data_IF_741283486857
#
_entry.id   IF_741283486857
#
_cell.length_a   1.000
_cell.length_b   1.000
_cell.length_c   1.000
_cell.angle_alpha   90.00
_cell.angle_beta   90.00
_cell.angle_gamma   90.00
#
_symmetry.space_group_name_H-M   'P 1'
#
loop_
_entity.id
_entity.type
_entity.pdbx_description
1 polymer ?
#
# COMPACT_ATOMS: atom_id res chain seq x y z
N UNK A 1 -10.53 -2.93 11.78
CA UNK A 1 -9.26 -3.29 12.63
C UNK A 1 -7.93 -2.71 12.47
N UNK A 2 -7.38 -2.15 13.37
CA UNK A 2 -6.29 -1.00 13.08
C UNK A 2 -4.98 -2.43 12.92
N UNK A 3 -3.71 -1.62 12.38
CA UNK A 3 -3.20 -2.41 11.85
C UNK A 3 -1.28 -1.69 11.39
N UNK A 4 -0.46 -2.27 11.99
CA UNK A 4 0.69 -1.78 11.58
C UNK A 4 1.36 -2.25 10.39
N UNK A 5 1.64 -1.30 9.56
CA UNK A 5 1.84 -1.75 8.19
C UNK A 5 3.32 -1.47 7.64
N UNK A 6 3.71 -2.35 6.91
CA UNK A 6 5.42 -2.44 6.59
C UNK A 6 4.67 -2.63 5.07
N UNK A 7 5.19 -1.76 4.08
CA UNK A 7 5.24 -1.46 2.58
C UNK A 7 6.28 -1.51 1.68
N UNK A 8 6.97 -2.30 1.05
CA UNK A 8 7.93 -2.38 0.81
C UNK A 8 8.22 -2.67 -0.92
N UNK A 9 8.61 -1.09 -1.46
CA UNK A 9 8.43 -1.26 -3.08
C UNK A 9 9.84 -1.64 -3.55
N UNK A 10 9.78 -2.58 -4.41
CA UNK A 10 11.32 -2.42 -5.19
C UNK A 10 10.96 -1.98 -7.03
N UNK A 11 11.65 -1.01 -7.40
CA UNK A 11 11.06 -0.62 -8.80
C UNK A 11 12.60 -0.82 -9.30
N UNK A 12 12.60 -1.29 -10.56
CA UNK A 12 13.59 -1.44 -11.89
C UNK A 12 13.68 -0.82 -12.73
N UNK A 13 14.83 0.75 -12.78
CA UNK A 13 14.61 1.46 -14.26
C UNK A 13 15.23 0.54 -15.20
N UNK A 14 14.58 1.42 -16.43
CA UNK A 14 15.02 0.72 -17.76
C UNK A 14 16.75 0.03 -17.99
N UNK A 15 17.41 0.92 -17.21
CA UNK A 15 19.25 0.40 -16.95
C UNK A 15 19.29 -0.63 -16.14
N UNK A 16 18.35 -0.76 -15.46
CA UNK A 16 18.74 -2.15 -14.27
C UNK A 16 18.99 -1.27 -13.15
N UNK A 17 18.81 -0.25 -12.37
CA UNK A 17 18.82 0.54 -11.31
C UNK A 17 17.89 0.20 -10.43
N UNK A 18 18.04 -0.49 -8.96
CA UNK A 18 17.19 -1.01 -8.45
C UNK A 18 16.91 0.25 -7.09
N UNK A 19 15.70 0.84 -6.88
CA UNK A 19 15.81 1.34 -6.11
C UNK A 19 14.08 1.08 -5.03
N UNK A 20 14.52 1.03 -4.00
CA UNK A 20 14.08 0.42 -3.07
C UNK A 20 13.30 1.29 -1.83
N UNK A 21 11.87 1.69 -1.93
CA UNK A 21 10.96 2.74 -1.12
C UNK A 21 10.19 1.30 -0.16
N UNK A 22 10.40 2.25 1.18
CA UNK A 22 10.01 1.65 2.62
C UNK A 22 8.48 2.57 3.17
N UNK A 23 7.55 2.15 3.39
CA UNK A 23 6.57 3.00 3.93
C UNK A 23 6.38 2.50 5.23
N UNK A 24 6.55 2.63 6.50
CA UNK A 24 6.04 1.80 7.56
C UNK A 24 5.06 2.84 8.15
N UNK A 25 3.87 2.49 8.46
CA UNK A 25 2.42 3.20 8.31
C UNK A 25 1.41 2.33 9.53
N UNK A 26 0.70 3.38 10.14
CA UNK A 26 -1.09 2.65 10.49
C UNK A 26 -1.83 2.67 9.58
N UNK A 27 -2.68 1.61 9.25
CA UNK A 27 -3.72 1.36 8.44
C UNK A 27 -5.22 1.13 9.15
N UNK A 28 -6.39 1.01 8.55
CA UNK A 28 -7.41 0.29 9.10
C UNK A 28 -7.47 -0.80 7.96
N UNK A 29 -8.00 -2.39 8.32
CA UNK A 29 -8.16 -3.58 7.93
C UNK A 29 -9.74 -3.43 7.92
N UNK A 30 -9.88 -3.79 6.75
CA UNK A 30 -11.38 -4.20 6.63
C UNK A 30 -12.26 -5.25 5.54
N UNK A 31 -13.24 -5.95 6.48
CA UNK A 31 -13.42 -6.86 5.04
C UNK A 31 -14.83 -6.01 4.44
N UNK A 32 -15.10 -6.44 3.33
CA UNK A 32 -16.08 -5.83 2.53
C UNK A 32 -16.72 -6.81 1.11
N UNK A 33 -17.94 -7.45 1.18
CA UNK A 33 -18.34 -8.03 0.26
C UNK A 33 -16.82 -9.10 -0.73
N UNK A 34 -16.50 -10.08 0.43
CA UNK A 34 -15.65 -10.82 0.82
C UNK A 34 -14.45 -10.31 0.35
N UNK A 35 -14.13 -9.40 0.02
CA UNK A 35 -12.61 -8.54 -0.26
C UNK A 35 -12.51 -8.17 0.88
N UNK A 36 -10.34 -7.75 1.29
CA UNK A 36 -9.91 -7.56 2.22
C UNK A 36 -10.01 -5.95 1.78
N UNK A 37 -9.98 -4.94 2.55
CA UNK A 37 -9.69 -3.66 1.96
C UNK A 37 -8.44 -3.25 3.38
N UNK A 38 -7.22 -2.34 2.90
CA UNK A 38 -6.46 -2.06 3.58
C UNK A 38 -6.27 -0.27 3.10
N UNK A 39 -6.69 -0.06 4.37
CA UNK A 39 -6.98 1.67 4.27
C UNK A 39 -5.31 2.59 4.78
N UNK A 40 -4.63 3.36 4.54
CA UNK A 40 -3.84 3.74 4.73
C UNK A 40 -3.10 5.06 4.23
N UNK A 41 -2.46 5.92 5.05
CA UNK A 41 -1.85 7.23 4.87
C UNK A 41 -0.56 7.30 4.14
N UNK A 42 -0.51 8.04 3.29
CA UNK A 42 1.26 8.28 2.74
C UNK A 42 1.71 9.94 2.55
N UNK A 43 2.95 10.20 2.62
CA UNK A 43 3.46 11.29 2.49
C UNK A 43 4.01 11.14 1.03
N UNK A 44 3.77 11.98 -0.04
CA UNK A 44 4.23 12.16 -1.49
C UNK A 44 4.80 13.73 -1.33
N UNK A 45 5.73 14.46 -1.62
CA UNK A 45 5.65 15.87 -2.23
C UNK A 45 5.32 16.82 -1.15
N UNK A 46 4.95 16.69 0.33
CA UNK A 46 4.71 17.15 1.36
C UNK A 46 3.20 16.65 1.51
N UNK A 47 2.35 16.54 0.76
CA UNK A 47 1.31 15.94 0.62
C UNK A 47 0.58 14.52 0.97
N UNK A 48 -0.15 14.52 2.05
CA UNK A 48 -1.47 13.24 2.64
C UNK A 48 -1.64 12.81 2.14
N UNK A 49 -1.73 11.76 1.05
CA UNK A 49 -2.08 10.78 0.38
C UNK A 49 -3.12 9.78 1.74
N UNK A 50 -3.99 9.69 0.92
CA UNK A 50 -5.42 8.46 1.44
C UNK A 50 -5.20 7.09 0.50
N UNK A 51 -4.01 6.26 0.73
CA UNK A 51 -4.23 4.63 0.26
C UNK A 51 -5.25 3.86 0.16
N UNK A 52 -5.65 3.03 -0.74
CA UNK A 52 -6.82 2.00 -0.58
C UNK A 52 -6.35 1.04 -1.62
N UNK A 53 -5.83 -0.22 -0.52
CA UNK A 53 -5.71 -1.06 -1.32
C UNK A 53 -6.78 -2.53 -0.95
N UNK A 54 -7.43 -2.88 -1.95
CA UNK A 54 -8.49 -4.03 -2.79
C UNK A 54 -7.80 -5.26 -2.85
N UNK A 55 -8.12 -6.34 -2.00
CA UNK A 55 -7.43 -7.19 -2.33
C UNK A 55 -8.61 -8.67 -2.25
N UNK A 56 -8.78 -9.24 -3.46
CA UNK A 56 -9.64 -10.09 -3.79
C UNK A 56 -8.74 -11.58 -4.08
N UNK A 57 -9.69 -12.57 -4.35
CA UNK A 57 -9.14 -13.73 -4.60
C UNK A 57 -8.21 -14.24 -5.73
N UNK A 58 -8.56 -13.31 -6.59
CA UNK A 58 -7.76 -12.95 -8.08
C UNK A 58 -6.79 -12.03 -8.51
N UNK A 59 -7.45 -11.02 -7.64
CA UNK A 59 -6.48 -9.88 -8.24
C UNK A 59 -5.94 -8.31 -6.35
N UNK A 60 -5.38 -7.61 -7.28
CA UNK A 60 -4.74 -6.50 -6.15
C UNK A 60 -5.02 -5.65 -6.77
N UNK A 61 -6.26 -4.39 -6.73
CA UNK A 61 -5.79 -2.90 -6.74
C UNK A 61 -5.99 -1.87 -5.38
N UNK A 62 -4.96 -0.53 -6.48
CA UNK A 62 -4.88 0.40 -5.18
C UNK A 62 -5.82 1.23 -5.77
#
# INVERSE_FOLDING_TARGET
MEAKLKILTKQYDEVGTVDTIEVDTIGKIFEKNKDIYVVYEEIEEDQKITTTVRISDDEVSI
#
